data_IF_492055449758
#
_entry.id   IF_492055449758
#
_cell.length_a   1.000
_cell.length_b   1.000
_cell.length_c   1.000
_cell.angle_alpha   90.00
_cell.angle_beta   90.00
_cell.angle_gamma   90.00
#
_symmetry.space_group_name_H-M   'P 1'
#
loop_
_entity.id
_entity.type
_entity.pdbx_description
1 polymer ?
#
# COMPACT_ATOMS: atom_id res chain seq x y z
N UNK A 1 6.19 -2.41 11.25
CA UNK A 1 7.23 -3.34 10.35
C UNK A 1 8.37 -3.40 10.25
N UNK A 2 9.31 -4.53 10.45
CA UNK A 2 10.89 -4.41 10.68
C UNK A 2 10.81 -4.92 9.40
N UNK A 3 11.53 -4.00 8.05
CA UNK A 3 11.57 -4.01 6.95
C UNK A 3 12.81 -5.17 6.35
N UNK A 4 12.85 -6.46 5.43
CA UNK A 4 13.73 -7.54 4.93
C UNK A 4 14.99 -6.24 4.94
N UNK A 5 15.75 -7.17 5.24
CA UNK A 5 17.54 -6.74 6.08
C UNK A 5 17.82 -6.60 4.14
N UNK A 6 18.76 -5.36 4.85
CA UNK A 6 19.65 -5.11 3.17
C UNK A 6 20.53 -6.73 3.34
N UNK A 7 20.15 -6.97 1.79
CA UNK A 7 20.57 -8.51 1.77
C UNK A 7 22.17 -7.88 1.31
N UNK A 8 23.11 -8.49 1.72
CA UNK A 8 24.38 -7.74 0.74
C UNK A 8 24.98 -7.82 -0.31
N UNK A 9 23.44 -8.27 -1.39
CA UNK A 9 23.86 -8.29 -2.77
C UNK A 9 23.40 -7.68 -3.46
N UNK A 10 22.73 -6.76 -2.86
CA UNK A 10 22.21 -5.32 -3.59
C UNK A 10 22.72 -3.76 -3.80
N UNK A 11 23.74 -3.47 -4.48
CA UNK A 11 24.52 -2.59 -4.41
C UNK A 11 23.79 -1.07 -4.34
N UNK A 12 22.28 -1.28 -4.94
CA UNK A 12 21.82 -0.26 -4.93
C UNK A 12 20.26 -0.13 -4.30
N UNK A 13 19.72 0.77 -3.51
CA UNK A 13 18.34 0.91 -2.66
C UNK A 13 17.26 0.72 -3.82
N UNK A 14 16.93 -0.46 -4.67
CA UNK A 14 15.90 -0.14 -5.72
C UNK A 14 15.18 -1.10 -4.97
N UNK A 15 13.61 -0.20 -4.99
CA UNK A 15 12.17 -0.45 -4.84
C UNK A 15 12.29 0.28 -3.26
N UNK A 16 13.23 1.09 -3.08
CA UNK A 16 13.60 1.65 -1.06
C UNK A 16 12.58 2.75 -0.88
N UNK A 17 11.80 3.61 -1.75
CA UNK A 17 11.27 5.14 -1.97
C UNK A 17 10.56 5.31 -0.63
N UNK A 18 9.78 4.57 -0.13
CA UNK A 18 9.31 4.81 1.14
C UNK A 18 10.55 4.99 1.99
N UNK A 19 11.50 3.38 2.72
CA UNK A 19 12.19 3.81 3.42
C UNK A 19 13.44 4.82 3.63
N UNK A 20 13.69 5.65 2.04
CA UNK A 20 14.54 6.66 1.71
C UNK A 20 13.48 8.18 1.89
N UNK A 21 12.42 7.89 1.97
CA UNK A 21 11.74 9.38 2.11
C UNK A 21 11.29 9.51 3.27
N UNK A 22 10.97 9.00 4.48
CA UNK A 22 10.54 8.40 6.12
C UNK A 22 11.91 9.09 6.70
N UNK A 23 13.14 8.18 5.96
CA UNK A 23 14.42 8.64 7.04
C UNK A 23 14.85 10.18 6.43
N UNK A 24 14.38 10.29 5.47
CA UNK A 24 14.92 12.12 5.14
C UNK A 24 13.91 12.51 5.77
N UNK A 25 12.28 12.62 5.63
CA UNK A 25 11.50 13.54 6.77
C UNK A 25 12.29 13.46 7.99
N UNK A 26 11.80 12.53 8.28
CA UNK A 26 12.73 12.25 10.00
C UNK A 26 13.55 13.63 10.23
N UNK A 27 15.21 13.09 9.33
CA UNK A 27 15.86 14.08 9.44
C UNK A 27 15.66 15.46 9.26
N UNK A 28 15.02 16.14 8.43
CA UNK A 28 14.29 17.22 8.01
C UNK A 28 14.05 17.89 9.27
N UNK A 29 12.78 16.98 9.66
CA UNK A 29 11.68 17.38 10.92
C UNK A 29 12.95 18.17 11.93
N UNK A 30 13.59 17.17 12.32
CA UNK A 30 15.01 16.98 13.60
C UNK A 30 15.73 18.27 13.54
N UNK A 31 15.97 18.56 11.89
CA UNK A 31 16.81 19.31 11.90
C UNK A 31 16.28 20.93 11.60
N UNK A 32 14.84 20.67 11.32
CA UNK A 32 14.11 21.86 11.31
C UNK A 32 13.51 22.70 13.17
N UNK A 33 14.16 22.02 13.90
CA UNK A 33 13.81 21.85 15.57
C UNK A 33 14.87 23.02 15.86
N UNK A 34 16.37 22.83 15.37
CA UNK A 34 17.69 23.50 15.31
C UNK A 34 18.27 23.64 14.31
N UNK A 35 17.76 24.90 13.73
CA UNK A 35 18.38 25.35 12.06
C UNK A 35 19.51 25.57 12.40
N UNK A 36 20.75 25.06 11.69
CA UNK A 36 21.83 25.57 11.71
C UNK A 36 22.58 26.21 10.15
N UNK A 37 21.93 25.95 9.01
CA UNK A 37 22.05 26.45 8.25
C UNK A 37 21.10 26.78 7.07
N UNK A 38 21.54 27.58 6.70
CA UNK A 38 20.82 29.22 6.13
C UNK A 38 19.29 28.62 5.27
N UNK A 39 19.41 27.44 4.62
CA UNK A 39 18.25 26.54 4.10
C UNK A 39 16.83 26.45 5.26
N UNK A 40 18.01 25.41 6.18
CA UNK A 40 16.88 25.20 7.49
C UNK A 40 16.41 26.34 7.82
N UNK A 41 17.05 27.29 8.36
CA UNK A 41 16.89 28.78 9.20
C UNK A 41 14.76 28.96 7.97
N UNK A 42 15.22 28.99 6.60
CA UNK A 42 14.50 29.34 5.74
C UNK A 42 13.30 28.19 5.96
N UNK A 43 13.14 27.19 5.74
CA UNK A 43 12.30 26.37 6.09
C UNK A 43 11.32 26.13 7.26
N UNK A 44 12.44 26.10 8.61
CA UNK A 44 11.77 26.10 9.83
C UNK A 44 10.85 27.86 9.75
N UNK A 45 10.98 28.74 9.47
CA UNK A 45 10.80 30.07 9.36
C UNK A 45 9.49 29.55 8.27
N UNK A 46 9.53 29.15 7.19
CA UNK A 46 8.03 28.48 6.38
C UNK A 46 7.06 28.23 7.33
N UNK A 47 7.68 26.97 7.71
CA UNK A 47 7.03 25.93 8.79
C UNK A 47 6.25 26.89 9.87
N UNK A 48 6.90 27.79 10.60
CA UNK A 48 6.48 28.87 11.73
C UNK A 48 5.03 29.27 11.13
N UNK A 49 5.16 29.95 9.74
CA UNK A 49 4.57 30.84 9.22
C UNK A 49 3.41 30.07 8.64
N UNK A 50 2.80 28.86 9.19
CA UNK A 50 1.98 28.00 8.59
C UNK A 50 2.01 26.71 7.56
N UNK A 51 3.39 27.25 6.77
CA UNK A 51 3.70 26.31 6.09
C UNK A 51 3.68 25.14 6.46
N UNK A 52 3.09 23.67 5.04
CA UNK A 52 3.03 22.16 5.54
C UNK A 52 4.36 22.16 4.45
N UNK A 53 4.63 21.19 5.41
CA UNK A 53 5.88 19.84 5.30
C UNK A 53 5.53 18.46 5.61
N UNK A 54 4.72 17.21 4.81
CA UNK A 54 3.80 16.62 5.19
C UNK A 54 4.18 15.40 4.02
N UNK A 55 4.32 14.25 4.30
CA UNK A 55 4.84 13.00 3.30
C UNK A 55 3.10 12.84 2.64
N UNK A 56 3.33 12.29 1.53
CA UNK A 56 2.08 12.10 0.04
C UNK A 56 2.77 10.86 -0.56
N UNK A 57 1.22 10.20 -0.66
CA UNK A 57 1.51 8.96 -1.82
C UNK A 57 0.37 8.97 -2.58
N UNK A 58 0.57 8.26 -3.57
CA UNK A 58 -0.37 8.11 -4.51
C UNK A 58 0.22 7.59 -5.86
N UNK A 59 -0.71 7.68 -7.14
CA UNK A 59 -0.24 7.19 -8.19
C UNK A 59 0.52 8.29 -8.97
N UNK A 60 1.98 8.32 -9.09
CA UNK A 60 2.35 9.28 -9.91
C UNK A 60 2.60 8.73 -11.49
N UNK A 61 1.90 9.45 -12.59
CA UNK A 61 1.57 10.18 -13.76
C UNK A 61 0.89 8.69 -14.44
N UNK A 62 0.20 8.21 -13.97
CA UNK A 62 -0.59 6.79 -13.82
C UNK A 62 0.31 5.54 -13.92
N UNK A 63 1.13 5.79 -13.76
CA UNK A 63 2.22 4.30 -13.82
C UNK A 63 2.80 4.22 -12.14
N UNK A 64 3.25 4.37 -11.23
CA UNK A 64 3.93 4.26 -9.89
C UNK A 64 3.22 4.61 -9.22
N UNK A 65 3.06 3.61 -7.82
CA UNK A 65 2.96 4.36 -6.57
C UNK A 65 4.23 4.98 -5.63
N UNK A 66 4.10 5.97 -5.96
CA UNK A 66 5.16 6.98 -5.47
C UNK A 66 4.97 7.60 -4.35
N UNK A 67 5.94 7.21 -2.92
CA UNK A 67 6.34 8.13 -1.69
C UNK A 67 7.04 9.90 -2.09
N UNK A 68 6.49 10.60 -1.48
CA UNK A 68 7.07 11.81 -1.81
C UNK A 68 7.12 12.98 -0.59
N UNK A 69 7.76 13.64 -0.46
CA UNK A 69 7.14 14.93 0.17
C UNK A 69 6.32 15.83 0.02
N UNK A 70 5.45 16.54 -0.02
CA UNK A 70 5.23 17.97 -0.18
C UNK A 70 5.56 18.93 0.69
N UNK A 71 6.22 20.08 0.42
CA UNK A 71 6.63 21.49 0.83
C UNK A 71 6.05 22.84 0.35
N UNK A 72 4.82 23.14 0.64
CA UNK A 72 4.19 23.92 0.21
C UNK A 72 3.55 23.82 -1.26
N UNK A 73 3.96 24.92 -2.17
CA UNK A 73 3.17 23.93 -3.45
C UNK A 73 4.35 23.28 -4.25
N UNK A 74 5.58 22.45 -3.40
CA UNK A 74 6.64 21.87 -4.57
C UNK A 74 6.19 19.89 -4.04
N UNK A 75 6.24 19.36 -4.70
CA UNK A 75 6.55 17.88 -4.90
C UNK A 75 8.22 17.69 -4.95
N UNK A 76 8.56 16.91 -3.61
CA UNK A 76 10.00 16.60 -3.35
C UNK A 76 10.16 15.41 -3.29
N UNK A 77 10.70 14.25 -4.37
CA UNK A 77 10.75 13.27 -4.48
C UNK A 77 12.50 13.09 -4.40
N UNK A 78 12.70 12.07 -3.08
CA UNK A 78 13.87 11.85 -2.63
C UNK A 78 14.73 10.58 -2.99
N UNK A 79 13.87 9.70 -3.76
CA UNK A 79 14.12 8.75 -3.96
C UNK A 79 13.88 8.07 -5.69
N UNK A 80 13.56 9.09 -6.53
CA UNK A 80 13.08 9.21 -7.93
C UNK A 80 13.79 8.35 -8.40
N UNK A 81 15.03 7.84 -8.33
CA UNK A 81 16.44 6.78 -8.72
C UNK A 81 15.90 5.63 -8.25
N UNK A 82 15.03 4.78 -7.40
CA UNK A 82 14.50 3.72 -6.87
C UNK A 82 13.87 3.02 -7.92
N UNK A 83 13.49 3.20 -8.74
CA UNK A 83 12.35 2.55 -9.69
C UNK A 83 13.59 2.16 -10.94
N UNK A 84 14.16 3.45 -11.29
CA UNK A 84 14.90 3.37 -12.26
C UNK A 84 16.12 4.04 -12.51
N UNK A 85 17.27 3.59 -12.06
CA UNK A 85 18.60 4.01 -11.65
C UNK A 85 18.95 5.32 -12.41
N UNK A 86 18.73 5.68 -13.66
CA UNK A 86 19.31 6.51 -14.57
C UNK A 86 18.45 7.60 -13.92
N UNK A 87 17.65 7.91 -13.28
CA UNK A 87 16.77 9.03 -13.06
C UNK A 87 17.84 9.79 -12.25
N UNK A 88 17.59 11.25 -11.90
CA UNK A 88 17.93 12.21 -10.77
C UNK A 88 17.35 11.34 -9.50
N UNK A 89 18.72 11.55 -8.32
CA UNK A 89 18.29 11.30 -7.43
C UNK A 89 16.90 11.61 -6.26
N UNK A 90 17.02 12.56 -7.16
CA UNK A 90 16.00 13.87 -5.92
C UNK A 90 15.50 14.31 -7.22
N UNK A 91 14.18 15.05 -7.28
CA UNK A 91 13.55 15.46 -8.18
C UNK A 91 12.48 16.63 -7.23
N UNK A 92 12.44 17.55 -7.85
CA UNK A 92 11.83 18.83 -7.00
C UNK A 92 10.86 19.69 -8.02
N UNK A 93 9.61 19.40 -7.86
CA UNK A 93 9.20 20.53 -8.79
C UNK A 93 7.62 21.09 -8.70
N UNK A 94 7.17 21.96 -9.19
CA UNK A 94 5.56 22.19 -8.76
C UNK A 94 4.73 21.19 -8.32
N UNK A 95 3.94 20.90 -7.18
CA UNK A 95 3.18 19.92 -6.91
C UNK A 95 1.77 19.74 -8.34
N UNK A 96 1.75 20.70 -8.71
CA UNK A 96 0.60 21.02 -10.08
C UNK A 96 0.92 19.92 -10.95
N UNK A 97 2.26 19.99 -11.51
CA UNK A 97 3.38 19.41 -12.44
C UNK A 97 3.94 17.87 -11.50
N UNK A 98 3.50 17.56 -11.03
CA UNK A 98 4.04 16.23 -10.40
C UNK A 98 3.30 15.44 -10.70
N UNK A 99 1.96 15.75 -11.19
CA UNK A 99 0.81 14.87 -11.82
C UNK A 99 0.66 13.36 -11.05
N UNK A 100 1.02 13.75 -9.44
CA UNK A 100 0.37 12.55 -8.95
C UNK A 100 -0.71 13.26 -8.00
N UNK A 101 -1.92 11.78 -7.98
CA UNK A 101 -2.76 12.06 -7.77
C UNK A 101 -3.18 10.35 -6.53
N UNK A 102 -4.04 11.09 -5.88
CA UNK A 102 -4.92 10.13 -5.04
C UNK A 102 -5.64 9.20 -5.60
N UNK A 103 -4.99 7.77 -4.93
CA UNK A 103 -5.86 6.46 -5.12
C UNK A 103 -7.39 6.73 -5.00
N UNK A 104 -8.39 6.59 -5.88
CA UNK A 104 -9.23 6.90 -5.61
C UNK A 104 -10.41 5.78 -5.13
N UNK A 105 -10.17 4.29 -5.56
CA UNK A 105 -10.69 3.37 -5.08
C UNK A 105 -9.65 2.12 -5.72
N UNK A 106 -10.23 1.00 -5.49
CA UNK A 106 -9.66 -0.58 -5.58
C UNK A 106 -9.31 -0.48 -7.24
N UNK A 107 -10.38 -0.34 -8.03
CA UNK A 107 -9.95 -0.31 -9.26
C UNK A 107 -9.11 0.61 -9.86
N UNK A 108 -8.72 1.84 -9.50
CA UNK A 108 -8.16 2.76 -9.89
C UNK A 108 -5.95 2.19 -9.37
N UNK A 109 -6.24 1.60 -7.99
CA UNK A 109 -5.37 1.03 -7.33
C UNK A 109 -4.84 -0.38 -8.24
N UNK A 110 -6.00 -1.25 -8.57
CA UNK A 110 -5.68 -2.36 -9.31
C UNK A 110 -5.10 -2.00 -10.94
N UNK A 111 -5.59 -0.96 -11.60
CA UNK A 111 -4.58 -0.64 -12.70
C UNK A 111 -3.30 -0.04 -12.85
N UNK A 112 -2.96 0.63 -11.63
CA UNK A 112 -1.51 1.07 -11.42
C UNK A 112 -0.70 -0.07 -10.88
N UNK A 113 -1.15 -1.17 -10.14
CA UNK A 113 -0.59 -2.05 -9.41
C UNK A 113 0.08 -3.16 -10.87
N UNK A 114 -1.27 -3.38 -11.56
CA UNK A 114 -1.35 -4.07 -12.54
C UNK A 114 -0.28 -3.58 -13.83
N UNK A 115 -0.13 -2.02 -14.28
CA UNK A 115 0.98 -1.76 -15.22
C UNK A 115 2.44 -1.81 -14.27
N UNK A 116 2.38 -1.27 -12.45
CA UNK A 116 3.76 -1.48 -11.75
C UNK A 116 4.32 -2.19 -11.59
N UNK A 117 3.49 -3.38 -11.17
CA UNK A 117 3.96 -4.67 -11.30
C UNK A 117 4.03 -5.89 -12.31
N UNK A 118 3.80 -5.67 -12.94
CA UNK A 118 3.34 -6.67 -14.64
C UNK A 118 2.75 -7.65 -14.03
N UNK A 119 1.57 -7.23 -13.26
CA UNK A 119 0.79 -8.69 -12.60
C UNK A 119 -0.67 -8.42 -12.66
N UNK A 120 -1.34 -9.63 -12.87
CA UNK A 120 -2.90 -9.18 -12.78
C UNK A 120 -3.91 -9.40 -11.54
N UNK A 121 -3.90 -8.46 -11.06
CA UNK A 121 -5.13 -8.19 -10.49
C UNK A 121 -6.35 -8.95 -10.36
N UNK A 122 -6.57 -9.85 -9.58
CA UNK A 122 -7.97 -10.56 -9.05
C UNK A 122 -8.50 -10.41 -7.71
N UNK A 123 -9.65 -11.27 -7.25
CA UNK A 123 -10.37 -11.07 -5.87
C UNK A 123 -10.04 -12.00 -5.63
N UNK A 124 -9.65 -11.48 -4.22
CA UNK A 124 -9.34 -12.67 -3.12
C UNK A 124 -10.52 -13.12 -2.28
N UNK A 125 -10.00 -14.56 -3.26
CA UNK A 125 -11.26 -15.88 -2.60
C UNK A 125 -10.43 -16.89 -2.04
N UNK A 126 -8.93 -16.51 -1.97
CA UNK A 126 -8.12 -17.67 -0.85
C UNK A 126 -8.02 -17.41 0.00
N UNK A 127 -8.15 -16.62 0.70
CA UNK A 127 -8.33 -15.91 2.40
C UNK A 127 -9.63 -14.81 2.68
N UNK A 128 -10.51 -15.35 2.27
CA UNK A 128 -12.05 -14.52 2.72
C UNK A 128 -12.26 -13.89 3.73
N UNK A 129 -11.75 -14.19 4.79
CA UNK A 129 -11.59 -13.89 5.84
C UNK A 129 -10.96 -12.09 6.09
N UNK A 130 -9.87 -12.27 5.46
CA UNK A 130 -8.92 -10.94 4.68
C UNK A 130 -9.43 -9.84 3.99
N UNK A 131 -10.60 -10.54 3.21
CA UNK A 131 -11.29 -9.89 2.08
C UNK A 131 -11.72 -8.34 2.29
N UNK A 132 -12.04 -7.79 4.00
CA UNK A 132 -12.55 -6.93 4.09
C UNK A 132 -11.60 -5.85 4.36
N UNK A 133 -9.71 -6.05 4.29
CA UNK A 133 -8.87 -5.40 4.10
C UNK A 133 -8.04 -5.63 2.80
N UNK A 134 -8.12 -6.79 2.70
CA UNK A 134 -7.20 -7.24 1.62
C UNK A 134 -7.86 -8.04 0.64
N UNK A 135 -8.50 -7.21 0.10
CA UNK A 135 -9.62 -7.66 -1.21
C UNK A 135 -9.11 -8.33 -2.15
N UNK A 136 -7.78 -7.94 -2.59
CA UNK A 136 -6.97 -8.27 -3.87
C UNK A 136 -5.94 -9.29 -3.66
N UNK A 137 -5.95 -9.53 -4.81
CA UNK A 137 -4.67 -10.92 -5.33
C UNK A 137 -3.86 -10.33 -6.65
N UNK A 138 -2.67 -9.89 -6.42
CA UNK A 138 -1.93 -9.92 -7.81
C UNK A 138 -1.27 -11.25 -8.14
N UNK A 139 -1.74 -11.65 -9.05
CA UNK A 139 -0.85 -12.85 -9.36
C UNK A 139 0.48 -12.13 -10.60
N UNK A 140 1.87 -13.04 -10.39
CA UNK A 140 3.08 -12.88 -10.98
C UNK A 140 3.03 -13.99 -11.40
N UNK A 141 3.42 -14.27 -12.88
CA UNK A 141 3.02 -15.77 -13.71
C UNK A 141 2.13 -16.57 -13.43
N UNK A 142 2.72 -17.84 -13.44
CA UNK A 142 1.38 -19.32 -13.30
C UNK A 142 1.27 -19.73 -11.49
N UNK A 143 2.08 -19.10 -10.90
CA UNK A 143 2.33 -20.02 -9.44
C UNK A 143 2.88 -18.96 -8.40
N UNK A 144 3.19 -17.93 -8.94
CA UNK A 144 3.53 -16.82 -7.64
C UNK A 144 1.86 -15.93 -7.68
N UNK A 145 1.52 -15.62 -6.25
CA UNK A 145 0.47 -14.58 -6.11
C UNK A 145 0.88 -13.95 -4.80
N UNK A 146 0.74 -12.67 -4.84
CA UNK A 146 0.36 -12.32 -3.13
C UNK A 146 -0.99 -11.24 -2.66
N UNK A 147 -1.38 -11.70 -1.54
CA UNK A 147 -2.04 -10.38 -1.45
C UNK A 147 -1.32 -9.08 -0.94
N UNK A 148 -2.53 -8.27 -2.13
CA UNK A 148 -1.72 -7.06 -2.23
C UNK A 148 -2.95 -6.01 -1.48
N UNK A 149 -2.58 -4.44 -1.51
CA UNK A 149 -2.91 -3.40 -0.93
C UNK A 149 -3.07 -3.35 0.84
N UNK A 150 -1.82 -4.04 1.02
CA UNK A 150 -1.27 -3.88 2.40
C UNK A 150 -0.51 -2.71 2.73
N UNK A 151 -1.65 -1.67 3.13
CA UNK A 151 -0.83 -0.26 3.17
C UNK A 151 -1.69 0.61 4.16
N UNK A 152 -1.40 1.52 5.05
CA UNK A 152 -2.50 2.05 5.48
C UNK A 152 -3.39 3.06 4.70
N UNK A 153 -2.85 3.14 3.56
CA UNK A 153 -3.74 4.19 2.87
C UNK A 153 -4.64 3.26 2.62
N UNK A 154 -4.43 2.13 1.73
CA UNK A 154 -5.52 1.64 1.29
C UNK A 154 -6.76 0.71 2.16
N UNK A 155 -6.17 0.59 3.49
CA UNK A 155 -6.92 -0.11 4.38
C UNK A 155 -7.54 1.14 5.26
N UNK A 156 -7.04 1.94 5.05
CA UNK A 156 -8.22 3.48 5.94
C UNK A 156 -9.39 3.61 4.51
N UNK A 157 -8.93 3.40 3.32
CA UNK A 157 -9.96 3.91 2.50
C UNK A 157 -10.76 2.64 2.38
N UNK A 158 -10.70 1.48 2.71
CA UNK A 158 -11.82 0.52 2.78
C UNK A 158 -12.75 0.75 4.12
N UNK A 159 -12.02 1.24 5.66
CA UNK A 159 -12.47 1.40 6.24
C UNK A 159 -13.33 2.68 6.26
N UNK A 160 -13.38 3.66 5.41
CA UNK A 160 -13.72 4.70 5.26
C UNK A 160 -15.10 4.46 4.91
N UNK A 161 -14.82 3.62 3.71
CA UNK A 161 -15.74 3.23 3.16
C UNK A 161 -16.67 2.08 3.34
N UNK A 162 -16.70 1.43 4.90
CA UNK A 162 -17.36 0.59 5.40
C UNK A 162 -17.44 -0.77 4.91
N UNK A 163 -15.95 -0.95 4.12
CA UNK A 163 -15.68 -2.29 3.39
C UNK A 163 -16.54 -2.40 2.09
N UNK A 164 -17.67 -1.67 1.71
CA UNK A 164 -18.59 -1.41 0.24
C UNK A 164 -17.63 -1.74 -0.75
N UNK A 165 -16.23 -0.83 -0.86
CA UNK A 165 -15.50 -1.02 -1.66
C UNK A 165 -15.08 -2.79 -2.15
N UNK A 166 -14.52 -3.13 -1.12
CA UNK A 166 -14.12 -4.70 -0.83
C UNK A 166 -15.01 -5.26 -1.04
N UNK A 167 -16.73 -5.53 -0.98
CA UNK A 167 -17.17 -6.14 -1.08
C UNK A 167 -17.55 -6.22 -2.61
N UNK A 168 -17.88 -5.23 -3.07
CA UNK A 168 -18.09 -5.32 -4.55
C UNK A 168 -17.17 -5.60 -5.19
N UNK A 169 -16.11 -5.44 -4.93
CA UNK A 169 -14.71 -6.00 -5.61
C UNK A 169 -14.33 -7.26 -5.35
N UNK A 170 -14.59 -8.51 -4.44
CA UNK A 170 -14.33 -9.96 -4.56
C UNK A 170 -15.59 -10.27 -5.31
N UNK A 171 -16.84 -9.45 -5.10
CA UNK A 171 -18.16 -9.96 -5.93
C UNK A 171 -18.08 -9.99 -7.42
N UNK A 172 -17.24 -8.77 -8.13
CA UNK A 172 -17.55 -8.73 -9.47
C UNK A 172 -15.85 -9.42 -9.73
N UNK A 173 -14.71 -9.00 -9.74
CA UNK A 173 -13.49 -9.45 -10.46
C UNK A 173 -13.62 -10.67 -10.29
N UNK A 174 -12.50 -11.36 -11.65
CA UNK A 174 -12.17 -12.54 -11.34
C UNK A 174 -11.55 -13.06 -10.70
N UNK A 175 -11.99 -14.52 -10.14
CA UNK A 175 -11.66 -15.42 -9.78
C UNK A 175 -10.42 -15.52 -9.82
N UNK A 176 -9.26 -15.97 -8.73
CA UNK A 176 -7.73 -16.55 -9.20
C UNK A 176 -8.18 -17.83 -9.50
N UNK A 177 -6.90 -18.23 -10.56
CA UNK A 177 -7.05 -19.67 -11.15
C UNK A 177 -7.48 -20.32 -10.11
N UNK A 178 -7.68 -21.83 -10.67
CA UNK A 178 -8.35 -22.97 -9.43
C UNK A 178 -6.65 -23.74 -9.32
N UNK A 179 -6.23 -23.83 -9.44
CA UNK A 179 -4.80 -24.67 -9.10
C UNK A 179 -3.95 -23.52 -8.30
N UNK A 180 -4.21 -22.48 -7.97
CA UNK A 180 -3.64 -21.30 -7.32
C UNK A 180 -4.27 -21.25 -5.89
N UNK A 181 -5.64 -20.98 -6.44
CA UNK A 181 -6.80 -21.43 -4.90
C UNK A 181 -6.33 -22.37 -4.34
N UNK A 182 -6.41 -23.80 -5.04
CA UNK A 182 -5.84 -25.05 -4.15
C UNK A 182 -4.65 -25.08 -3.32
N UNK A 183 -3.40 -24.40 -4.00
CA UNK A 183 -2.28 -24.47 -3.49
C UNK A 183 -1.70 -23.52 -2.57
N UNK A 184 -2.53 -22.05 -2.44
CA UNK A 184 -2.37 -20.95 -1.31
C UNK A 184 -3.47 -21.61 -0.10
N UNK A 185 -4.77 -22.35 -0.27
CA UNK A 185 -5.56 -22.67 0.58
C UNK A 185 -4.74 -23.25 1.73
N UNK A 186 -4.15 -24.43 1.09
CA UNK A 186 -2.98 -25.25 2.09
C UNK A 186 -1.59 -24.39 2.55
N UNK A 187 -1.50 -23.55 2.58
CA UNK A 187 -0.65 -22.96 3.32
C UNK A 187 -0.84 -21.83 4.00
N UNK A 188 -2.60 -21.45 4.30
CA UNK A 188 -3.23 -21.00 5.01
C UNK A 188 -2.85 -20.92 6.68
N UNK A 189 -3.24 -20.45 7.39
CA UNK A 189 -2.97 -20.28 8.82
C UNK A 189 -4.18 -21.17 9.08
N UNK A 190 -4.74 -22.13 9.92
CA UNK A 190 -6.13 -22.65 10.16
C UNK A 190 -6.86 -21.81 10.31
N UNK A 191 -6.82 -20.98 11.23
CA UNK A 191 -7.65 -19.43 11.78
C UNK A 191 -8.13 -18.67 10.14
N UNK A 192 -7.29 -19.10 9.21
CA UNK A 192 -8.10 -17.95 7.72
C UNK A 192 -8.13 -19.15 6.56
N UNK A 193 -8.43 -20.43 6.77
CA UNK A 193 -8.57 -21.43 5.77
C UNK A 193 -10.01 -21.44 5.39
N UNK A 194 -10.61 -21.24 4.20
CA UNK A 194 -11.83 -21.98 4.26
C UNK A 194 -11.85 -23.38 4.08
N UNK A 195 -13.38 -24.08 4.47
CA UNK A 195 -13.23 -25.53 4.01
C UNK A 195 -13.35 -25.60 2.22
N UNK A 196 -12.83 -26.64 1.76
CA UNK A 196 -12.59 -27.60 0.77
C UNK A 196 -14.19 -27.17 -0.23
N UNK A 197 -15.18 -27.80 0.95
CA UNK A 197 -16.59 -27.07 0.00
C UNK A 197 -17.12 -25.98 -0.36
N UNK A 198 -16.26 -25.23 0.45
CA UNK A 198 -16.78 -23.37 0.84
C UNK A 198 -16.39 -22.70 -0.33
N UNK A 199 -17.22 -22.09 -1.06
CA UNK A 199 -17.11 -20.99 -1.97
C UNK A 199 -16.76 -19.78 -1.21
N UNK A 200 -15.09 -19.53 -2.06
CA UNK A 200 -14.49 -18.51 -1.80
C UNK A 200 -14.96 -16.82 -1.61
N UNK A 201 -16.10 -16.92 -2.88
CA UNK A 201 -16.46 -15.63 -3.34
C UNK A 201 -17.74 -15.35 -2.35
N UNK A 202 -18.34 -16.31 -2.35
CA UNK A 202 -20.09 -16.36 -1.26
C UNK A 202 -19.25 -15.66 0.14
N UNK A 203 -18.07 -16.36 0.71
CA UNK A 203 -17.19 -16.49 1.78
C UNK A 203 -16.36 -15.03 2.21
N UNK A 204 -15.88 -14.37 0.90
CA UNK A 204 -15.23 -13.00 1.13
C UNK A 204 -16.39 -11.54 1.08
N UNK A 205 -17.59 -11.87 0.24
CA UNK A 205 -18.59 -11.13 0.46
C UNK A 205 -19.33 -11.27 1.67
N UNK A 206 -19.45 -12.35 2.67
CA UNK A 206 -19.99 -12.12 4.23
C UNK A 206 -19.22 -11.79 4.86
N UNK A 207 -17.70 -12.06 4.81
CA UNK A 207 -16.82 -11.44 5.74
C UNK A 207 -16.90 -10.36 5.42
N UNK A 208 -17.19 -9.37 4.34
CA UNK A 208 -17.26 -8.05 4.37
C UNK A 208 -18.67 -7.23 4.86
N UNK A 209 -19.61 -8.01 4.47
CA UNK A 209 -21.30 -7.85 5.62
C UNK A 209 -20.66 -7.96 7.26
N UNK A 210 -20.55 -9.11 6.94
CA UNK A 210 -20.38 -8.99 8.67
C UNK A 210 -19.28 -8.40 9.48
N UNK A 211 -18.22 -8.08 8.69
CA UNK A 211 -17.38 -6.81 9.41
C UNK A 211 -17.83 -5.20 9.42
N UNK A 212 -18.61 -5.03 8.24
CA UNK A 212 -19.58 -3.57 8.52
C UNK A 212 -20.47 -3.93 9.46
N UNK A 213 -21.21 -4.91 9.68
CA UNK A 213 -22.69 -4.83 10.55
C UNK A 213 -21.74 -5.28 12.12
N UNK A 214 -20.74 -5.32 12.47
CA UNK A 214 -20.09 -5.30 13.60
C UNK A 214 -19.09 -3.94 13.72
N UNK A 215 -19.40 -3.15 13.03
CA UNK A 215 -19.06 -1.78 13.02
C UNK A 215 -17.45 -2.22 13.13
N UNK A 216 -16.95 -2.88 12.80
CA UNK A 216 -14.91 -3.56 12.86
C UNK A 216 -14.35 -2.39 11.77
N UNK A 217 -14.78 -1.18 11.09
CA UNK A 217 -14.32 0.02 10.10
C UNK A 217 -14.16 0.89 11.18
N UNK A 218 -14.67 0.75 12.79
CA UNK A 218 -13.81 2.32 13.84
C UNK A 218 -13.17 1.11 14.61
N UNK A 219 -13.33 0.13 14.60
CA UNK A 219 -12.44 -0.98 15.73
C UNK A 219 -11.18 -1.29 15.53
N UNK A 220 -10.17 -0.63 16.13
CA UNK A 220 -8.70 -0.59 16.17
C UNK A 220 -7.86 -1.45 17.40
N UNK A 221 -9.02 -2.36 17.79
CA UNK A 221 -8.32 -3.58 18.60
C UNK A 221 -8.48 -5.08 17.41
N UNK A 222 -10.02 -4.81 16.32
CA UNK A 222 -10.19 -5.29 15.37
C UNK A 222 -8.92 -5.86 14.56
N UNK A 223 -8.66 -4.22 14.04
CA UNK A 223 -7.71 -3.94 12.59
C UNK A 223 -6.11 -4.19 13.47
N UNK A 224 -6.20 -3.75 14.49
CA UNK A 224 -4.46 -4.51 14.46
C UNK A 224 -4.65 -6.17 15.12
N UNK A 225 -5.36 -6.94 15.31
CA UNK A 225 -5.30 -8.29 15.15
C UNK A 225 -5.69 -9.14 13.58
N UNK A 226 -6.46 -8.79 12.60
CA UNK A 226 -6.10 -8.76 11.96
C UNK A 226 -4.70 -8.69 10.79
N UNK A 227 -3.93 -7.16 11.30
CA UNK A 227 -2.99 -7.14 11.05
C UNK A 227 -2.18 -8.05 11.50
N UNK A 228 -2.03 -8.73 12.57
CA UNK A 228 -1.01 -9.81 12.76
C UNK A 228 -1.18 -11.02 12.66
N UNK A 229 -1.97 -11.14 12.13
CA UNK A 229 -2.30 -12.31 10.91
C UNK A 229 -2.02 -12.18 9.63
N UNK A 230 -1.63 -11.09 8.87
CA UNK A 230 -1.29 -11.03 7.49
C UNK A 230 0.32 -10.96 8.29
N UNK A 231 0.59 -10.48 9.11
CA UNK A 231 2.31 -10.18 9.02
C UNK A 231 2.47 -11.55 9.25
N UNK A 232 1.77 -12.83 9.91
CA UNK A 232 2.67 -14.11 9.21
C UNK A 232 2.33 -14.51 8.10
N UNK A 233 1.60 -13.87 7.13
CA UNK A 233 1.32 -14.61 5.65
C UNK A 233 2.65 -13.97 4.46
N UNK A 234 3.19 -13.11 5.27
CA UNK A 234 4.59 -12.58 4.55
C UNK A 234 5.34 -13.51 4.01
N UNK A 235 5.03 -14.90 4.61
CA UNK A 235 6.53 -15.81 3.98
C UNK A 235 6.06 -16.92 3.32
N UNK A 236 4.65 -16.81 2.22
CA UNK A 236 3.31 -17.52 1.69
C UNK A 236 4.94 -17.82 0.52
#
# INVERSE_FOLDING_TARGET
MKYPCITPDKVYPLGRCTEITETVLTVLVQRLARPTAPAERAMAAFVRSGGIIRPIWGALRGQFFQNATQMGALYVDVANDTVTVTKPKVEILPLARADIVNIADLTHFAEIAGKYWNAQIVANHVAPALAPLLPMLAIFGEQEARLVSVCDYMISLMMRDRFHMAERWVAEMPAPPPALLAHYRTRLPPCLRVTEDQDGRAAAILACRSSRAQGHWKDQAWLRARMQDIGGLVNL
#
